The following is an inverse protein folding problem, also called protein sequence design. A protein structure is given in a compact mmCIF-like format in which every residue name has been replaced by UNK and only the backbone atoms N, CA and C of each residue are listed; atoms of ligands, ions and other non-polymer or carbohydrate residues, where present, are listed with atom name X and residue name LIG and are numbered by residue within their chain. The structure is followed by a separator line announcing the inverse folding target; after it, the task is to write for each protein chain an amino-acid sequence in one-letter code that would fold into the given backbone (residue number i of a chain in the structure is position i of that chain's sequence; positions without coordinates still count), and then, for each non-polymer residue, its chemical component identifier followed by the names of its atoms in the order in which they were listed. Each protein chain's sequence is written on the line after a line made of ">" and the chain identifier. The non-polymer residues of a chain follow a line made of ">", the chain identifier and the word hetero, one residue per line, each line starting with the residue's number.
data_IF_863274150981
#
_entry.id   IF_863274150981
#
_cell.length_a   1.000
_cell.length_b   1.000
_cell.length_c   1.000
_cell.angle_alpha   90.00
_cell.angle_beta   90.00
_cell.angle_gamma   90.00
#
_symmetry.space_group_name_H-M   'P 1'
#
loop_
_entity.id
_entity.type
_entity.pdbx_description
1 polymer ?
#
# COMPACT_ATOMS: atom_id res chain seq x y z
N UNK A 1 10.37 -10.03 6.89
CA UNK A 1 8.59 -9.90 7.40
C UNK A 1 9.25 -8.67 7.85
N UNK A 2 9.57 -8.26 8.91
CA UNK A 2 10.13 -7.16 9.12
C UNK A 2 10.71 -6.13 8.48
N UNK A 3 11.32 -6.23 7.21
CA UNK A 3 11.93 -5.08 6.87
C UNK A 3 10.90 -4.68 5.51
N UNK A 4 10.33 -5.84 5.13
CA UNK A 4 9.08 -5.66 4.15
C UNK A 4 7.77 -4.45 4.78
N UNK A 5 7.18 -4.80 6.10
CA UNK A 5 6.61 -3.71 6.96
C UNK A 5 7.19 -2.36 7.05
N UNK A 6 8.61 -2.09 7.28
CA UNK A 6 8.90 -1.01 7.34
C UNK A 6 9.35 -0.44 5.65
N UNK A 7 9.44 -1.03 4.64
CA UNK A 7 9.28 -0.88 3.48
C UNK A 7 7.84 -0.08 2.99
N UNK A 8 7.16 -0.83 3.35
CA UNK A 8 5.95 -0.40 3.15
C UNK A 8 5.24 0.70 4.20
N UNK A 9 5.59 1.42 5.51
CA UNK A 9 5.41 2.56 6.31
C UNK A 9 5.75 3.32 5.03
N UNK A 10 7.18 3.55 5.02
CA UNK A 10 7.80 4.39 4.14
C UNK A 10 6.91 5.05 3.18
N UNK A 11 6.64 3.92 2.13
CA UNK A 11 6.18 4.10 0.94
C UNK A 11 4.90 4.84 1.04
N UNK A 12 3.75 4.29 2.53
CA UNK A 12 2.72 4.94 2.65
C UNK A 12 2.92 6.00 3.48
N UNK A 13 3.54 6.66 4.10
CA UNK A 13 4.07 8.11 4.61
C UNK A 13 4.84 8.59 3.27
N UNK A 14 5.23 8.70 2.40
CA UNK A 14 5.41 9.12 1.07
C UNK A 14 4.32 9.50 0.62
N UNK A 15 3.58 8.67 0.17
CA UNK A 15 2.33 9.08 -0.14
C UNK A 15 1.18 10.00 0.17
N UNK A 16 1.33 9.80 1.23
CA UNK A 16 0.14 10.22 2.34
C UNK A 16 0.52 11.89 2.37
N UNK A 17 2.06 12.21 2.60
CA UNK A 17 3.16 13.36 2.53
C UNK A 17 2.35 13.86 0.93
N UNK A 18 2.84 13.47 -0.21
CA UNK A 18 2.42 13.60 -1.19
C UNK A 18 0.74 14.26 -1.53
N UNK A 19 0.36 13.55 -1.33
CA UNK A 19 -1.13 13.51 -1.40
C UNK A 19 -1.70 14.85 -0.48
N UNK A 20 -1.21 14.92 1.03
CA UNK A 20 -1.70 16.19 2.06
C UNK A 20 -0.46 17.35 1.57
N UNK A 21 -0.03 17.19 1.48
CA UNK A 21 1.23 18.44 0.88
C UNK A 21 0.74 19.84 -0.35
N UNK A 22 -0.72 19.95 -0.28
CA UNK A 22 -1.63 21.18 -0.80
C UNK A 22 -2.46 21.38 0.55
N UNK A 23 -2.66 20.39 1.52
CA UNK A 23 -3.53 20.62 2.79
C UNK A 23 -3.38 21.57 3.66
N UNK A 24 -4.10 22.72 4.73
CA UNK A 24 -3.15 23.38 5.77
C UNK A 24 -3.47 22.33 7.08
N UNK A 25 -2.18 22.10 7.48
CA UNK A 25 -2.09 20.94 8.62
C UNK A 25 -2.77 20.86 9.93
N UNK A 26 -3.21 22.11 10.43
CA UNK A 26 -4.15 22.09 11.31
C UNK A 26 -5.47 22.29 10.79
N UNK A 27 -6.08 21.35 9.46
CA UNK A 27 -7.21 21.12 8.66
C UNK A 27 -7.47 19.59 9.16
N UNK A 28 -8.58 19.78 9.78
CA UNK A 28 -9.48 17.89 10.03
C UNK A 28 -9.34 17.21 8.72
N UNK A 29 -9.58 17.67 7.18
CA UNK A 29 -9.27 17.12 6.48
C UNK A 29 -7.82 16.59 6.14
N UNK A 30 -6.76 17.20 6.73
CA UNK A 30 -5.43 16.92 6.38
C UNK A 30 -4.99 15.99 7.32
N UNK A 31 -5.95 15.40 8.26
CA UNK A 31 -6.04 14.81 9.78
C UNK A 31 -6.24 13.66 8.36
N UNK A 32 -7.38 13.30 8.20
CA UNK A 32 -8.74 12.40 8.15
C UNK A 32 -8.37 11.73 6.36
N UNK A 33 -7.22 12.59 5.78
CA UNK A 33 -6.63 12.14 4.56
C UNK A 33 -5.50 11.43 5.08
N UNK A 34 -4.23 11.97 5.68
CA UNK A 34 -3.38 11.09 5.70
C UNK A 34 -3.67 9.94 7.11
N UNK A 35 -4.47 10.02 7.51
CA UNK A 35 -4.89 8.51 8.58
C UNK A 35 -5.26 7.73 7.53
N UNK A 36 -6.29 8.06 6.53
CA UNK A 36 -6.76 7.39 5.48
C UNK A 36 -5.64 6.35 4.82
N UNK A 37 -4.89 7.36 4.60
CA UNK A 37 -3.80 6.85 3.51
C UNK A 37 -2.82 5.74 4.29
N UNK A 38 -2.69 6.11 5.29
CA UNK A 38 -1.63 5.27 6.49
C UNK A 38 -2.34 3.87 6.44
N UNK A 39 -3.53 4.24 7.16
CA UNK A 39 -4.77 2.76 7.50
C UNK A 39 -4.92 1.98 6.22
N UNK A 40 -4.90 2.56 5.19
CA UNK A 40 -5.62 1.97 3.96
C UNK A 40 -4.42 1.41 3.15
N UNK A 41 -3.27 1.81 2.99
CA UNK A 41 -2.44 1.83 2.18
C UNK A 41 -1.56 0.34 2.27
N UNK A 42 -1.77 -0.24 3.54
CA UNK A 42 -1.04 -1.05 3.57
C UNK A 42 -2.02 -2.29 3.89
N UNK A 43 -3.33 -1.98 3.88
CA UNK A 43 -4.57 -3.24 3.63
C UNK A 43 -4.60 -3.18 2.31
N UNK A 44 -4.83 -2.40 1.05
CA UNK A 44 -4.75 -2.33 -0.19
C UNK A 44 -3.85 -3.11 -1.02
N UNK A 45 -2.15 -2.77 -0.30
CA UNK A 45 -1.46 -3.38 -1.03
C UNK A 45 -1.43 -4.78 -0.97
N UNK A 46 -1.30 -5.15 1.04
CA UNK A 46 -1.46 -6.58 0.82
C UNK A 46 -2.52 -7.28 0.21
N UNK A 47 -4.01 -6.86 -0.35
CA UNK A 47 -5.10 -7.09 -0.85
C UNK A 47 -4.03 -7.37 -2.82
N UNK A 48 -3.74 -6.59 -2.55
CA UNK A 48 -2.71 -6.67 -4.24
C UNK A 48 -2.00 -7.93 -4.22
N UNK A 49 -1.09 -7.65 -3.74
CA UNK A 49 0.18 -8.93 -3.38
C UNK A 49 -0.64 -10.39 -3.43
N UNK A 50 -1.73 -10.37 -2.35
CA UNK A 50 -2.68 -11.52 -2.64
C UNK A 50 -3.07 -11.89 -3.81
N UNK A 51 -3.79 -10.94 -4.33
CA UNK A 51 -4.32 -11.52 -5.87
C UNK A 51 -3.24 -11.56 -6.48
N UNK A 52 -1.91 -10.99 -6.60
CA UNK A 52 -0.77 -11.35 -7.37
C UNK A 52 -0.32 -12.63 -7.39
N UNK A 53 0.12 -13.37 -6.00
CA UNK A 53 0.11 -14.48 -5.70
C UNK A 53 -0.73 -15.75 -6.27
N UNK A 54 -2.19 -15.43 -6.06
CA UNK A 54 -2.95 -16.54 -6.97
C UNK A 54 -3.10 -16.40 -8.28
N UNK A 55 -3.00 -15.12 -9.06
CA UNK A 55 -2.75 -14.86 -10.35
C UNK A 55 -1.54 -15.63 -11.06
N UNK A 56 -0.66 -15.39 -10.22
CA UNK A 56 0.55 -16.73 -10.58
C UNK A 56 0.28 -18.30 -10.42
N UNK A 57 -0.51 -18.43 -9.32
CA UNK A 57 -1.00 -19.86 -8.88
C UNK A 57 -1.97 -20.29 -10.28
N UNK A 58 -2.25 -19.41 -10.96
CA UNK A 58 -3.35 -19.98 -12.12
C UNK A 58 -2.69 -19.89 -13.00
N UNK A 59 -1.62 -19.68 -13.22
CA UNK A 59 -1.06 -19.72 -14.36
C UNK A 59 -0.50 -21.61 -14.63
N UNK A 60 -0.86 -22.28 -15.64
CA UNK A 60 -0.47 -23.81 -15.59
C UNK A 60 0.75 -23.61 -15.63
N UNK A 61 1.00 -24.60 -14.88
CA UNK A 61 2.91 -25.13 -15.57
C UNK A 61 2.57 -25.91 -16.38
N UNK A 62 3.32 -25.40 -18.01
CA UNK A 62 3.64 -25.78 -18.85
C UNK A 62 4.91 -26.63 -18.60
N UNK A 63 4.43 -27.88 -17.96
CA UNK A 63 5.79 -28.73 -17.85
C UNK A 63 6.05 -28.86 -19.50
N UNK A 64 7.12 -29.07 -19.78
CA UNK A 64 7.76 -28.99 -21.39
C UNK A 64 8.77 -30.09 -21.33
N UNK A 65 8.29 -30.82 -21.94
CA UNK A 65 9.43 -32.47 -22.28
C UNK A 65 10.62 -32.33 -22.25
#
# INVERSE_FOLDING_TARGET
>A
MKEIIYFYLIVGCYVAHRKTAGLDVHSPDFLKTYLKIVCTYPKDLFAKFSKKQQEKSDKPQQTGE
#
